data_IF_371700601325
#
_entry.id   IF_371700601325
#
_cell.length_a   1.000
_cell.length_b   1.000
_cell.length_c   1.000
_cell.angle_alpha   90.00
_cell.angle_beta   90.00
_cell.angle_gamma   90.00
#
_symmetry.space_group_name_H-M   'P 1'
#
loop_
_entity.id
_entity.type
_entity.pdbx_description
1 polymer ?
#
# COMPACT_ATOMS: atom_id res chain seq x y z
N UNK A 1 20.90 76.19 -5.51
CA UNK A 1 22.00 75.52 -4.25
C UNK A 1 21.05 74.10 -4.51
N UNK A 2 21.41 73.27 -5.02
CA UNK A 2 20.63 71.62 -5.53
C UNK A 2 21.44 70.88 -4.80
N UNK A 3 20.66 70.19 -3.23
CA UNK A 3 21.14 68.94 -2.48
C UNK A 3 21.10 68.06 -3.64
N UNK A 4 21.94 67.43 -4.04
CA UNK A 4 22.05 66.30 -4.32
C UNK A 4 22.50 64.52 -3.67
N UNK A 5 20.93 64.04 -2.90
CA UNK A 5 21.24 62.63 -2.19
C UNK A 5 21.79 61.64 -2.80
N UNK A 6 23.27 61.24 -2.31
CA UNK A 6 23.70 60.04 -2.81
C UNK A 6 23.17 59.11 -2.13
N UNK A 7 22.41 57.92 -2.88
CA UNK A 7 21.81 56.93 -2.12
C UNK A 7 23.22 55.67 -2.32
N UNK A 8 23.99 55.36 -1.58
CA UNK A 8 24.48 53.90 -1.45
C UNK A 8 23.84 53.04 -1.24
N UNK A 9 23.86 51.74 -2.52
CA UNK A 9 23.39 51.31 -2.63
C UNK A 9 24.60 49.67 -2.37
N UNK A 10 24.40 48.95 -0.65
CA UNK A 10 25.12 48.15 -0.87
C UNK A 10 24.70 47.00 -1.41
N UNK A 11 25.21 46.70 -2.42
CA UNK A 11 25.05 45.18 -2.73
C UNK A 11 25.74 43.77 -2.08
N UNK A 12 25.33 43.44 -1.29
CA UNK A 12 25.63 42.16 -0.31
C UNK A 12 25.28 41.15 -1.46
N UNK A 13 26.81 40.92 -2.41
CA UNK A 13 26.50 39.21 -2.62
C UNK A 13 26.73 38.48 -1.47
N UNK A 14 25.43 37.63 -1.25
CA UNK A 14 25.55 36.32 -0.43
C UNK A 14 25.96 35.41 -1.53
N UNK A 15 27.53 34.94 -1.84
CA UNK A 15 27.74 33.89 -2.61
C UNK A 15 27.25 32.38 -2.14
N UNK A 16 25.69 32.07 -2.11
CA UNK A 16 25.34 31.24 -1.38
C UNK A 16 26.05 29.53 -1.51
N UNK A 17 27.02 29.45 -0.41
CA UNK A 17 27.56 28.31 -0.84
C UNK A 17 26.59 27.08 -1.02
N UNK A 18 25.92 26.69 -1.98
CA UNK A 18 25.33 25.22 -2.08
C UNK A 18 26.21 24.09 -1.92
N UNK A 19 26.19 23.67 -0.45
CA UNK A 19 26.37 22.86 -0.07
C UNK A 19 25.51 21.23 -0.89
N UNK A 20 26.95 21.21 -1.87
CA UNK A 20 26.33 19.44 -2.27
C UNK A 20 26.11 18.59 -1.19
N UNK A 21 24.82 18.59 -0.67
CA UNK A 21 24.80 17.17 0.24
C UNK A 21 25.24 16.17 -0.59
N UNK A 22 26.66 15.53 -0.37
CA UNK A 22 27.16 13.95 -0.69
C UNK A 22 26.16 13.44 0.22
N UNK A 23 25.66 12.44 -0.37
CA UNK A 23 24.72 11.15 0.27
C UNK A 23 25.76 10.96 1.32
N UNK A 24 25.12 10.74 2.27
CA UNK A 24 25.99 10.19 3.39
C UNK A 24 25.66 8.66 2.69
N UNK A 25 26.89 8.27 2.15
CA UNK A 25 26.98 6.69 2.09
C UNK A 25 26.88 6.04 3.36
N UNK A 26 26.22 6.09 4.38
CA UNK A 26 26.01 5.65 5.56
C UNK A 26 25.40 4.01 5.30
N UNK A 27 25.83 3.10 5.45
CA UNK A 27 25.36 1.21 4.74
C UNK A 27 23.88 1.37 6.33
N UNK A 28 22.83 0.95 5.05
CA UNK A 28 21.60 0.72 5.89
C UNK A 28 21.79 -0.39 7.22
N UNK A 29 21.39 0.28 8.44
CA UNK A 29 21.60 -0.38 9.72
C UNK A 29 19.99 -0.69 9.98
N UNK A 30 19.54 -1.75 9.87
CA UNK A 30 18.23 -1.79 10.37
C UNK A 30 17.86 -1.71 12.32
N UNK A 31 18.81 -1.80 13.16
CA UNK A 31 19.00 -1.52 14.75
C UNK A 31 18.04 -2.40 15.47
N UNK A 32 18.35 -2.39 16.62
CA UNK A 32 17.37 -2.69 17.44
C UNK A 32 15.64 -2.77 17.40
N UNK A 33 15.93 -1.72 16.38
CA UNK A 33 13.94 -0.26 16.40
C UNK A 33 13.71 -1.53 14.74
N UNK A 34 14.50 -2.42 13.99
CA UNK A 34 13.95 -3.24 13.06
C UNK A 34 13.69 -2.19 11.81
N UNK A 35 14.49 -0.87 11.87
CA UNK A 35 14.23 -0.16 10.85
C UNK A 35 13.93 -0.59 9.29
N UNK A 36 13.45 -0.65 8.40
CA UNK A 36 12.91 -1.00 6.99
C UNK A 36 12.31 -0.33 6.28
N UNK A 37 12.90 0.18 5.10
CA UNK A 37 12.11 0.78 4.10
C UNK A 37 12.48 -0.48 2.78
N UNK A 38 11.12 -0.04 1.74
CA UNK A 38 10.64 -0.57 0.53
C UNK A 38 12.48 0.02 -0.51
N UNK A 39 13.34 -0.73 -1.47
CA UNK A 39 14.06 -0.61 -1.80
C UNK A 39 13.66 1.00 -2.87
N UNK A 40 12.62 1.08 -2.96
CA UNK A 40 11.87 2.08 -3.95
C UNK A 40 10.92 2.20 -3.49
N UNK A 41 9.95 3.64 -2.89
CA UNK A 41 8.48 3.91 -3.03
C UNK A 41 7.71 4.53 -4.70
N UNK A 42 6.82 4.35 -5.17
CA UNK A 42 6.65 4.87 -6.06
C UNK A 42 5.80 5.81 -6.13
N UNK A 43 5.84 7.07 -6.62
CA UNK A 43 5.13 8.68 -6.03
C UNK A 43 4.77 8.73 -7.61
N UNK A 44 3.77 9.79 -7.69
CA UNK A 44 2.54 10.11 -8.80
C UNK A 44 2.57 11.21 -8.67
N UNK A 45 3.52 12.48 -9.71
CA UNK A 45 2.66 13.74 -9.45
C UNK A 45 0.93 14.27 -9.70
N UNK A 46 1.06 15.13 -8.45
CA UNK A 46 -0.18 15.74 -7.99
C UNK A 46 -1.12 14.61 -7.09
N UNK A 47 -0.27 13.49 -6.61
CA UNK A 47 -0.63 12.79 -5.48
C UNK A 47 0.36 12.50 -4.38
N UNK A 48 -0.52 13.15 -3.35
CA UNK A 48 0.11 13.65 -1.36
C UNK A 48 0.48 11.62 -1.49
N UNK A 49 1.93 11.73 -1.39
CA UNK A 49 2.33 10.20 -0.88
C UNK A 49 2.75 10.70 0.33
N UNK A 50 2.98 9.85 1.02
CA UNK A 50 3.61 9.52 2.77
C UNK A 50 4.17 8.50 2.99
N UNK A 51 5.38 8.73 3.75
CA UNK A 51 6.04 7.56 4.69
C UNK A 51 5.47 8.33 6.00
N UNK A 52 4.88 6.95 6.93
CA UNK A 52 4.49 6.65 8.19
C UNK A 52 5.66 6.48 8.96
N UNK A 53 6.12 6.87 9.77
CA UNK A 53 7.18 6.15 10.72
C UNK A 53 6.85 4.88 11.57
N UNK A 54 5.58 4.72 11.74
CA UNK A 54 5.28 3.39 12.54
C UNK A 54 4.91 2.61 11.61
N UNK A 55 5.50 2.58 10.36
CA UNK A 55 5.58 1.49 9.28
C UNK A 55 6.57 1.64 8.96
N UNK A 56 7.67 1.84 9.28
CA UNK A 56 8.96 1.64 8.70
C UNK A 56 9.80 1.33 9.81
N UNK A 57 9.71 1.19 10.99
CA UNK A 57 10.37 0.95 12.48
C UNK A 57 9.46 0.26 13.36
N UNK A 58 10.01 -1.05 14.12
CA UNK A 58 9.07 -1.90 15.15
C UNK A 58 9.81 -1.32 16.57
N UNK A 59 9.06 -0.68 17.42
CA UNK A 59 8.99 -0.09 18.98
C UNK A 59 8.05 -0.06 19.55
N UNK A 60 8.00 -1.23 20.81
CA UNK A 60 7.24 -0.99 21.69
C UNK A 60 6.41 0.51 22.19
N UNK A 61 6.87 1.56 22.10
CA UNK A 61 6.55 2.86 22.35
C UNK A 61 7.76 3.63 21.55
N UNK A 62 7.11 4.01 19.95
CA UNK A 62 7.52 5.22 19.38
C UNK A 62 7.85 6.26 20.01
N UNK A 63 7.10 6.56 20.92
CA UNK A 63 7.45 8.44 21.30
C UNK A 63 8.89 8.20 21.85
N UNK A 64 9.90 7.13 22.25
CA UNK A 64 11.46 7.05 22.82
C UNK A 64 11.65 7.83 21.59
N UNK A 65 11.72 6.97 20.57
CA UNK A 65 12.61 7.92 19.20
C UNK A 65 12.26 8.80 18.61
N UNK A 66 13.28 9.45 17.79
CA UNK A 66 13.00 10.54 17.09
C UNK A 66 13.55 10.00 15.81
N UNK A 67 12.30 9.73 14.55
CA UNK A 67 12.53 10.11 13.28
C UNK A 67 13.51 11.27 12.83
N UNK A 68 14.36 11.10 11.94
CA UNK A 68 14.96 11.76 11.23
C UNK A 68 15.62 11.92 9.75
N UNK A 69 14.54 12.58 9.08
CA UNK A 69 14.43 12.73 7.46
C UNK A 69 15.16 13.01 6.81
N UNK A 70 16.27 12.55 5.83
CA UNK A 70 16.95 13.52 4.89
C UNK A 70 16.39 13.31 3.15
N UNK A 71 15.98 14.47 2.58
CA UNK A 71 15.26 14.61 1.60
C UNK A 71 15.41 15.57 1.01
N UNK A 72 15.80 15.80 -0.52
CA UNK A 72 15.20 16.97 -0.98
C UNK A 72 14.08 17.74 -1.60
N UNK A 73 13.36 16.75 -1.05
CA UNK A 73 11.77 17.14 -1.28
C UNK A 73 10.92 17.02 -0.11
N UNK A 74 9.50 17.52 -0.29
CA UNK A 74 9.42 17.24 0.97
C UNK A 74 9.10 17.91 2.49
N UNK A 75 8.02 17.37 3.27
CA UNK A 75 8.53 18.15 4.41
C UNK A 75 7.87 16.70 5.32
N UNK A 76 9.51 17.12 6.54
CA UNK A 76 9.21 15.72 8.14
C UNK A 76 7.85 16.71 8.68
N UNK A 77 7.14 15.65 8.91
CA UNK A 77 5.55 16.13 10.50
C UNK A 77 5.74 14.81 11.49
N UNK A 78 5.70 15.17 12.17
CA UNK A 78 5.98 14.13 13.45
C UNK A 78 5.57 12.51 13.30
N UNK A 79 4.72 12.20 12.68
CA UNK A 79 4.29 10.79 12.72
C UNK A 79 4.81 10.16 10.87
N UNK A 80 5.01 11.15 9.81
CA UNK A 80 5.38 10.94 8.93
C UNK A 80 6.17 11.92 8.10
N UNK A 81 6.85 11.60 6.76
CA UNK A 81 7.10 12.29 5.75
C UNK A 81 6.01 12.17 4.43
N UNK A 82 5.92 13.53 4.20
CA UNK A 82 5.02 14.05 3.31
C UNK A 82 5.11 14.73 1.90
N UNK A 83 4.81 14.42 0.71
CA UNK A 83 4.96 15.67 -0.49
C UNK A 83 3.85 15.22 -1.81
N UNK A 84 3.37 16.37 -2.22
CA UNK A 84 3.08 16.31 -3.20
C UNK A 84 4.01 16.24 -4.76
N UNK A 85 4.41 15.61 -5.45
CA UNK A 85 5.32 15.70 -6.49
C UNK A 85 4.31 16.64 -7.59
N UNK A 86 5.23 17.06 -8.34
CA UNK A 86 4.82 17.89 -9.49
C UNK A 86 5.37 17.24 -10.88
N UNK A 87 4.76 17.20 -11.93
CA UNK A 87 5.09 16.41 -13.23
C UNK A 87 7.01 16.76 -13.44
N UNK A 88 7.31 18.22 -13.22
CA UNK A 88 8.79 18.18 -13.20
C UNK A 88 9.92 17.45 -12.15
N UNK A 89 9.00 16.55 -11.21
CA UNK A 89 10.22 16.19 -10.48
C UNK A 89 10.06 14.66 -10.92
N UNK A 90 9.90 14.31 -11.95
CA UNK A 90 9.82 12.94 -12.54
C UNK A 90 11.14 12.41 -12.79
N UNK A 91 11.36 11.04 -12.30
CA UNK A 91 12.92 10.78 -11.96
C UNK A 91 12.57 9.42 -10.49
N UNK A 92 14.19 10.09 -9.58
CA UNK A 92 14.61 9.40 -8.80
C UNK A 92 15.44 10.48 -7.78
N UNK A 93 14.46 10.33 -7.09
CA UNK A 93 15.70 11.25 -5.29
C UNK A 93 15.45 10.13 -4.57
N UNK A 94 16.65 10.17 -3.29
CA UNK A 94 16.92 9.45 -2.50
C UNK A 94 16.25 9.97 -1.22
N UNK A 95 15.57 9.59 -0.45
CA UNK A 95 15.33 9.64 0.84
C UNK A 95 16.08 8.56 2.26
N UNK A 96 16.28 9.26 2.83
CA UNK A 96 16.98 8.33 4.06
C UNK A 96 16.25 8.68 5.33
N UNK A 97 15.95 8.02 6.34
CA UNK A 97 15.15 8.07 7.30
C UNK A 97 16.74 7.30 8.59
N UNK A 98 16.49 7.82 9.35
CA UNK A 98 17.51 7.81 10.20
C UNK A 98 16.86 7.63 12.30
N UNK A 99 16.77 6.90 12.66
CA UNK A 99 16.08 6.64 14.22
C UNK A 99 17.03 7.30 15.14
N UNK A 100 17.11 7.89 16.12
CA UNK A 100 17.65 8.11 17.08
C UNK A 100 16.75 8.32 18.36
N UNK A 101 17.79 7.63 19.42
CA UNK A 101 17.52 7.65 20.82
C UNK A 101 17.14 9.46 21.16
N UNK A 102 16.93 8.76 22.67
CA UNK A 102 16.81 9.53 23.78
C UNK A 102 18.41 10.31 24.31
N UNK A 103 19.24 10.04 23.85
CA UNK A 103 20.66 10.03 23.65
C UNK A 103 21.15 11.33 22.66
N UNK A 104 20.73 11.45 21.48
CA UNK A 104 20.31 11.75 20.11
C UNK A 104 21.80 10.87 19.31
N UNK A 105 21.70 9.78 19.59
CA UNK A 105 22.49 8.53 18.83
C UNK A 105 21.84 8.28 18.54
N UNK A 106 22.41 7.55 16.49
CA UNK A 106 21.82 6.93 15.98
C UNK A 106 21.26 5.70 15.75
N UNK A 107 20.44 4.95 15.85
CA UNK A 107 20.39 3.52 16.74
C UNK A 107 19.42 2.62 15.08
N UNK A 108 19.30 3.67 14.15
CA UNK A 108 18.85 2.44 12.81
C UNK A 108 18.78 3.26 12.02
N UNK A 109 19.27 3.09 10.61
CA UNK A 109 19.41 4.11 9.12
C UNK A 109 18.73 3.09 8.07
N UNK A 110 18.25 3.56 7.42
CA UNK A 110 17.58 3.04 5.90
C UNK A 110 17.56 4.22 4.74
N UNK A 111 17.75 3.88 3.93
CA UNK A 111 17.43 4.66 2.61
C UNK A 111 16.83 3.66 1.82
N UNK A 112 15.39 4.84 0.89
CA UNK A 112 15.04 4.41 -0.35
C UNK A 112 14.88 5.44 -1.42
N UNK A 113 14.40 4.69 -2.76
CA UNK A 113 14.35 5.87 -4.00
C UNK A 113 13.25 5.85 -4.19
N UNK A 114 12.71 7.25 -3.93
CA UNK A 114 12.08 7.83 -4.49
C UNK A 114 11.51 7.95 -5.89
N UNK A 115 10.69 7.13 -6.52
CA UNK A 115 10.29 6.62 -8.01
C UNK A 115 9.20 7.77 -8.45
N UNK A 116 9.76 8.39 -8.71
CA UNK A 116 8.33 9.79 -9.05
C UNK A 116 8.15 9.47 -11.18
N UNK A 117 6.86 9.29 -10.85
CA UNK A 117 6.23 8.79 -12.56
C UNK A 117 5.07 10.56 -12.56
N UNK A 118 5.57 10.60 -13.67
CA UNK A 118 4.34 11.88 -14.24
C UNK A 118 3.05 11.10 -14.41
N UNK A 119 2.00 11.82 -14.61
CA UNK A 119 0.81 11.70 -14.13
C UNK A 119 0.43 11.34 -15.50
N UNK A 120 0.61 11.95 -16.45
CA UNK A 120 0.47 11.85 -18.03
C UNK A 120 0.75 10.33 -18.31
N UNK A 121 -0.43 10.14 -18.95
CA UNK A 121 -0.62 8.68 -20.03
C UNK A 121 -0.11 8.54 -21.44
N UNK A 122 1.30 8.41 -21.57
CA UNK A 122 2.05 8.73 -22.57
C UNK A 122 1.16 7.85 -23.65
N UNK A 123 0.61 6.78 -23.55
CA UNK A 123 0.12 6.30 -24.75
C UNK A 123 -1.27 5.63 -24.02
N UNK A 124 -2.40 6.02 -24.09
CA UNK A 124 -3.84 5.47 -23.68
C UNK A 124 -4.06 4.25 -24.42
N UNK A 125 -4.26 2.89 -23.87
CA UNK A 125 -4.71 1.58 -24.22
C UNK A 125 -5.93 1.41 -25.00
N UNK A 126 -5.70 0.61 -25.91
CA UNK A 126 -7.23 0.68 -26.65
C UNK A 126 -8.30 -0.44 -26.67
N UNK A 127 -7.75 -0.86 -25.40
CA UNK A 127 -8.77 -2.06 -24.61
C UNK A 127 -8.69 -1.33 -22.90
N UNK A 128 -9.63 -1.57 -22.48
CA UNK A 128 -9.34 -1.36 -20.79
C UNK A 128 -8.63 -2.31 -20.24
N UNK A 129 -8.08 -1.61 -19.62
CA UNK A 129 -6.82 -2.88 -18.99
C UNK A 129 -7.62 -2.95 -17.31
N UNK A 130 -7.60 -4.12 -17.41
CA UNK A 130 -8.15 -5.20 -16.16
C UNK A 130 -7.04 -4.76 -14.75
N UNK A 131 -7.49 -4.71 -13.61
CA UNK A 131 -7.41 -4.75 -12.32
C UNK A 131 -7.98 -5.57 -10.88
N UNK A 132 -7.80 -6.66 -10.36
CA UNK A 132 -7.85 -7.35 -9.54
C UNK A 132 -7.74 -6.58 -8.54
N UNK A 133 -8.39 -6.14 -7.01
CA UNK A 133 -8.11 -5.83 -6.11
C UNK A 133 -8.68 -7.00 -5.19
N UNK A 134 -7.79 -7.69 -4.37
CA UNK A 134 -7.33 -8.98 -3.30
C UNK A 134 -7.24 -8.11 -1.95
N UNK A 135 -8.17 -7.82 -1.20
CA UNK A 135 -7.69 -8.18 0.74
C UNK A 135 -8.72 -7.90 1.53
N UNK A 136 -8.76 -7.40 2.95
CA UNK A 136 -9.52 -8.01 4.10
C UNK A 136 -10.70 -6.50 3.53
N UNK A 137 -11.21 -6.13 5.13
CA UNK A 137 -11.65 -5.32 5.31
C UNK A 137 -11.55 -3.56 5.38
N UNK A 138 -9.94 -3.43 4.69
CA UNK A 138 -9.60 -2.57 4.59
C UNK A 138 -10.05 -2.12 2.70
N UNK A 139 -9.75 -3.11 1.78
CA UNK A 139 -10.64 -3.25 0.67
C UNK A 139 -12.15 -3.50 0.87
N UNK A 140 -12.81 -4.02 1.95
CA UNK A 140 -13.98 -4.41 1.49
C UNK A 140 -14.61 -3.08 2.09
N UNK A 141 -14.43 -1.98 2.24
CA UNK A 141 -14.94 -0.65 2.68
C UNK A 141 -14.54 -0.02 1.80
N UNK A 142 -13.89 -0.46 0.20
CA UNK A 142 -14.16 0.07 -0.66
C UNK A 142 -13.05 1.34 -1.08
N UNK A 143 -12.91 2.36 -0.46
CA UNK A 143 -12.65 3.49 -0.38
C UNK A 143 -11.25 3.72 -1.00
N UNK A 144 -10.02 2.82 -1.04
CA UNK A 144 -8.83 3.18 -1.41
C UNK A 144 -9.58 2.87 -3.22
N UNK A 145 -9.54 1.39 -2.91
CA UNK A 145 -10.07 1.16 -4.67
C UNK A 145 -10.83 2.09 -5.25
N UNK A 146 -11.98 3.01 -4.88
CA UNK A 146 -12.49 4.07 -5.19
C UNK A 146 -11.61 4.80 -5.75
N UNK A 147 -10.65 5.70 -4.77
CA UNK A 147 -9.71 6.71 -5.22
C UNK A 147 -9.20 6.18 -6.34
N UNK A 148 -8.50 4.97 -6.69
CA UNK A 148 -7.98 4.42 -7.63
C UNK A 148 -9.03 4.08 -9.09
N UNK A 149 -10.13 4.27 -8.95
CA UNK A 149 -11.03 4.00 -10.22
C UNK A 149 -12.01 5.42 -10.17
N UNK A 150 -11.50 6.80 -9.66
CA UNK A 150 -11.90 8.10 -9.88
C UNK A 150 -10.22 8.78 -10.46
N UNK A 151 -9.37 8.45 -10.04
CA UNK A 151 -8.00 8.85 -10.35
C UNK A 151 -7.65 8.55 -12.10
N UNK A 152 -7.80 7.10 -12.14
CA UNK A 152 -7.94 6.65 -13.86
C UNK A 152 -9.03 7.12 -14.92
N UNK A 153 -10.36 7.57 -13.73
CA UNK A 153 -11.47 8.77 -14.63
C UNK A 153 -10.81 9.19 -15.19
N UNK A 154 -9.89 10.70 -13.98
CA UNK A 154 -9.61 11.89 -14.04
C UNK A 154 -8.68 11.72 -15.26
N UNK A 155 -7.62 10.65 -15.28
CA UNK A 155 -6.82 10.91 -16.18
C UNK A 155 -7.30 9.67 -17.49
N UNK A 156 -8.16 9.73 -17.95
CA UNK A 156 -8.53 8.94 -19.21
C UNK A 156 -8.23 7.71 -19.50
N UNK A 157 -7.83 6.99 -18.19
CA UNK A 157 -7.38 5.76 -18.35
C UNK A 157 -8.44 4.92 -18.51
N UNK A 158 -8.66 3.67 -19.44
CA UNK A 158 -9.45 3.07 -19.33
C UNK A 158 -9.48 1.85 -18.36
N UNK A 159 -9.48 2.10 -17.39
CA UNK A 159 -9.16 0.77 -15.90
C UNK A 159 -10.67 0.24 -15.85
N UNK A 160 -10.62 -1.06 -15.77
CA UNK A 160 -12.12 -1.87 -15.60
C UNK A 160 -11.29 -2.44 -14.07
N UNK A 161 -11.93 -2.11 -12.97
CA UNK A 161 -11.64 -2.62 -11.68
C UNK A 161 -12.68 -4.49 -11.67
N UNK A 162 -12.16 -5.23 -11.44
CA UNK A 162 -12.74 -6.86 -11.38
C UNK A 162 -13.34 -7.24 -10.43
N UNK A 163 -14.30 -8.02 -10.13
CA UNK A 163 -14.40 -8.51 -8.47
C UNK A 163 -16.21 -8.83 -8.60
N UNK A 164 -16.52 -9.87 -7.69
CA UNK A 164 -17.48 -10.16 -7.11
C UNK A 164 -17.97 -9.41 -6.45
N UNK A 165 -17.26 -8.41 -5.78
CA UNK A 165 -17.93 -7.59 -4.58
C UNK A 165 -17.49 -5.94 -5.10
N UNK A 166 -18.03 -4.79 -4.38
CA UNK A 166 -17.92 -3.93 -4.64
C UNK A 166 -19.08 -2.85 -3.55
N UNK A 167 -18.95 -1.66 -3.40
CA UNK A 167 -20.33 -0.68 -2.91
C UNK A 167 -21.22 -1.39 -3.47
N UNK A 168 -22.56 -1.53 -2.20
CA UNK A 168 -23.75 -1.61 -2.41
C UNK A 168 -24.36 -0.30 -3.17
N UNK A 169 -24.90 -0.69 -4.13
CA UNK A 169 -25.69 0.59 -5.09
C UNK A 169 -27.39 0.30 -4.82
N UNK A 170 -28.01 0.96 -4.61
CA UNK A 170 -29.52 1.36 -5.02
C UNK A 170 -30.00 -0.06 -6.00
N UNK A 171 -31.24 -0.51 -5.12
CA UNK A 171 -31.84 -1.36 -6.17
C UNK A 171 -32.29 -1.15 -7.65
N UNK A 172 -32.22 -1.46 -8.77
CA UNK A 172 -32.29 -0.73 -9.84
C UNK A 172 -31.31 0.08 -10.97
N UNK A 173 -30.21 0.18 -9.81
CA UNK A 173 -28.71 0.93 -10.29
C UNK A 173 -28.32 -0.08 -10.84
N UNK A 174 -27.30 0.17 -11.99
CA UNK A 174 -26.00 -0.75 -12.85
C UNK A 174 -25.40 -0.95 -11.57
N UNK A 175 -24.40 -2.45 -11.51
CA UNK A 175 -23.49 -2.73 -11.12
C UNK A 175 -22.50 -1.26 -10.55
N UNK A 176 -21.40 -1.19 -9.40
CA UNK A 176 -20.63 -0.36 -8.67
C UNK A 176 -19.58 -0.49 -10.40
N UNK A 177 -18.66 0.28 -10.55
CA UNK A 177 -17.67 0.31 -11.40
C UNK A 177 -16.54 0.26 -10.50
N UNK A 178 -16.51 0.15 -8.84
CA UNK A 178 -15.34 -0.28 -8.21
C UNK A 178 -16.05 -1.90 -7.76
N UNK A 179 -15.09 -2.22 -8.57
CA UNK A 179 -15.45 -3.60 -8.53
C UNK A 179 -14.16 -4.37 -7.77
N UNK A 180 -13.94 -5.27 -6.86
CA UNK A 180 -12.73 -5.97 -6.13
C UNK A 180 -13.45 -7.54 -4.94
N UNK A 181 -12.65 -7.89 -4.54
CA UNK A 181 -12.33 -9.30 -3.84
C UNK A 181 -12.16 -8.74 -2.30
N UNK A 182 -12.74 -7.62 -1.76
CA UNK A 182 -12.58 -7.36 -0.67
C UNK A 182 -13.25 -7.62 0.86
N UNK A 183 -12.81 -8.50 1.58
CA UNK A 183 -13.35 -9.41 2.79
C UNK A 183 -12.66 -9.17 4.14
N UNK A 184 -13.55 -8.33 4.85
CA UNK A 184 -13.55 -8.06 6.02
C UNK A 184 -13.02 -9.40 7.31
N UNK A 185 -12.03 -9.15 7.92
CA UNK A 185 -11.49 -10.74 8.94
C UNK A 185 -11.35 -11.61 7.71
N UNK A 186 -10.66 -11.24 6.57
CA UNK A 186 -10.28 -12.66 5.76
C UNK A 186 -8.30 -12.56 5.98
N UNK A 187 -7.60 -13.62 5.96
CA UNK A 187 -6.22 -13.74 5.77
C UNK A 187 -5.54 -14.34 4.31
N UNK A 188 -4.94 -14.72 4.24
CA UNK A 188 -3.99 -15.23 2.78
C UNK A 188 -4.63 -16.95 3.18
N UNK A 189 -4.38 -17.14 4.17
CA UNK A 189 -4.93 -18.85 4.20
C UNK A 189 -6.16 -18.84 3.77
N UNK A 190 -7.36 -17.99 4.36
CA UNK A 190 -8.66 -18.53 3.93
C UNK A 190 -9.02 -18.08 2.47
N UNK A 191 -8.17 -16.99 1.94
CA UNK A 191 -8.54 -17.11 0.60
C UNK A 191 -7.97 -18.36 -0.58
N UNK A 192 -7.23 -18.69 0.29
CA UNK A 192 -6.35 -19.99 -0.31
C UNK A 192 -7.54 -21.43 0.21
N UNK A 193 -8.11 -21.47 1.15
CA UNK A 193 -8.34 -23.13 1.81
C UNK A 193 -9.77 -22.96 2.19
N UNK A 194 -10.27 -21.80 1.97
CA UNK A 194 -12.15 -21.69 2.70
C UNK A 194 -13.33 -21.65 1.89
N UNK A 195 -13.69 -23.31 1.60
CA UNK A 195 -14.80 -23.54 0.79
C UNK A 195 -15.96 -23.82 1.92
N UNK A 196 -17.32 -22.70 0.96
CA UNK A 196 -18.89 -23.34 2.31
C UNK A 196 -19.74 -23.56 0.89
N UNK A 197 -19.14 -23.62 -0.35
CA UNK A 197 -20.17 -23.64 -1.38
C UNK A 197 -21.14 -22.30 -1.78
N UNK A 198 -20.57 -21.54 -1.05
CA UNK A 198 -21.16 -20.25 -0.88
C UNK A 198 -20.44 -19.17 -1.94
N UNK A 199 -19.75 -19.01 -2.91
CA UNK A 199 -18.67 -18.09 -3.02
C UNK A 199 -19.29 -16.95 -3.23
N UNK A 200 -20.21 -16.50 -3.21
CA UNK A 200 -20.91 -14.76 -3.56
C UNK A 200 -22.51 -15.40 -3.67
N UNK A 201 -23.25 -14.59 -3.12
CA UNK A 201 -24.38 -14.25 -2.48
C UNK A 201 -24.87 -14.74 -1.02
N UNK A 202 -25.73 -14.01 -0.40
CA UNK A 202 -25.99 -14.25 0.48
C UNK A 202 -25.33 -13.60 2.12
N UNK A 203 -25.88 -13.89 3.13
CA UNK A 203 -24.85 -13.71 4.03
C UNK A 203 -23.36 -13.54 4.04
N UNK A 204 -23.00 -12.38 4.57
CA UNK A 204 -21.18 -12.13 4.43
C UNK A 204 -20.29 -13.55 5.18
N UNK A 205 -20.83 -13.67 6.44
CA UNK A 205 -20.08 -14.21 7.18
C UNK A 205 -20.25 -16.00 6.30
N UNK A 206 -20.92 -16.52 5.62
CA UNK A 206 -21.26 -17.79 5.00
C UNK A 206 -20.61 -17.99 3.94
N UNK A 207 -19.94 -16.94 3.35
CA UNK A 207 -19.33 -17.12 1.81
C UNK A 207 -17.68 -17.75 1.92
N UNK A 208 -17.23 -18.79 1.65
CA UNK A 208 -16.00 -19.17 1.24
C UNK A 208 -15.22 -18.10 0.05
N UNK A 209 -14.28 -18.89 -0.21
CA UNK A 209 -13.23 -17.98 -1.42
C UNK A 209 -14.15 -17.91 -2.63
N UNK A 210 -13.62 -17.08 -3.30
CA UNK A 210 -14.15 -16.75 -4.44
C UNK A 210 -13.45 -17.02 -5.63
N UNK A 211 -12.13 -18.02 -4.83
CA UNK A 211 -11.56 -18.62 -6.35
C UNK A 211 -11.49 -20.22 -6.06
N UNK A 212 -11.87 -20.98 -5.00
CA UNK A 212 -12.41 -21.78 -4.90
C UNK A 212 -13.58 -22.91 -5.02
N UNK A 213 -13.86 -23.73 -6.25
CA UNK A 213 -14.97 -23.94 -7.07
C UNK A 213 -14.71 -25.94 -6.72
N UNK A 214 -16.11 -26.01 -6.84
CA UNK A 214 -16.23 -27.86 -6.47
C UNK A 214 -17.44 -27.86 -7.66
N UNK A 215 -16.65 -28.90 -8.40
CA UNK A 215 -18.09 -29.47 -9.67
C UNK A 215 -18.80 -30.64 -9.45
N UNK A 216 -19.61 -31.20 -9.82
CA UNK A 216 -20.39 -32.34 -9.54
C UNK A 216 -19.83 -33.72 -9.96
N UNK A 217 -18.89 -33.66 -9.13
CA UNK A 217 -18.18 -35.62 -9.56
C UNK A 217 -16.74 -34.99 -8.91
N UNK A 218 -16.43 -34.04 -8.33
CA UNK A 218 -15.16 -33.73 -7.64
C UNK A 218 -15.13 -33.68 -6.57
N UNK A 219 -14.11 -34.86 -6.18
CA UNK A 219 -13.68 -35.23 -4.59
C UNK A 219 -13.63 -34.77 -3.54
N UNK A 220 -13.14 -33.45 -4.45
CA UNK A 220 -12.41 -32.10 -3.62
C UNK A 220 -12.87 -30.62 -4.08
N UNK A 221 -13.37 -29.94 -3.36
CA UNK A 221 -12.87 -28.07 -3.80
C UNK A 221 -11.07 -27.91 -4.08
N UNK A 222 -11.15 -27.12 -5.40
CA UNK A 222 -9.42 -26.82 -5.99
C UNK A 222 -9.80 -25.22 -6.04
N UNK A 223 -8.66 -24.40 -6.61
CA UNK A 223 -8.62 -23.31 -6.66
C UNK A 223 -8.46 -23.40 -8.15
N UNK A 224 -9.96 -22.43 -8.85
CA UNK A 224 -10.31 -22.11 -10.04
C UNK A 224 -9.99 -21.14 -10.56
N UNK A 225 -9.17 -20.42 -10.92
CA UNK A 225 -8.65 -18.61 -11.45
C UNK A 225 -9.20 -18.60 -12.35
N UNK A 226 -9.47 -19.73 -13.34
CA UNK A 226 -9.08 -19.67 -15.14
C UNK A 226 -11.05 -19.59 -15.26
N UNK A 227 -11.74 -19.98 -13.77
CA UNK A 227 -13.33 -20.16 -13.70
C UNK A 227 -13.42 -18.75 -13.26
N UNK A 228 -13.08 -18.38 -12.06
CA UNK A 228 -12.75 -17.22 -11.82
C UNK A 228 -12.83 -15.65 -13.16
N UNK A 229 -11.88 -15.88 -13.96
CA UNK A 229 -11.71 -14.79 -14.51
C UNK A 229 -12.59 -15.35 -15.99
N UNK A 230 -12.93 -16.34 -16.34
CA UNK A 230 -14.25 -16.30 -17.08
C UNK A 230 -15.34 -15.69 -16.81
N UNK A 231 -16.07 -15.62 -15.49
CA UNK A 231 -17.32 -14.88 -14.78
C UNK A 231 -16.94 -13.39 -14.55
N UNK A 232 -15.60 -13.14 -14.54
CA UNK A 232 -15.33 -11.85 -13.63
C UNK A 232 -14.26 -10.68 -14.76
N UNK A 233 -14.00 -11.21 -15.73
CA UNK A 233 -13.02 -11.01 -16.79
C UNK A 233 -12.89 -11.64 -18.35
N UNK A 234 -14.14 -12.26 -18.93
CA UNK A 234 -14.37 -12.24 -19.66
C UNK A 234 -13.51 -13.18 -20.46
N UNK A 235 -12.46 -14.40 -19.60
CA UNK A 235 -11.90 -15.24 -19.72
C UNK A 235 -10.91 -14.88 -19.43
N UNK A 236 -10.33 -13.37 -19.66
CA UNK A 236 -9.14 -13.32 -19.67
C UNK A 236 -8.30 -13.24 -18.16
N UNK A 237 -6.57 -13.86 -18.10
CA UNK A 237 -5.90 -13.38 -16.65
C UNK A 237 -6.51 -11.88 -16.61
N UNK A 238 -6.31 -11.22 -15.46
CA UNK A 238 -6.33 -9.49 -15.14
C UNK A 238 -4.83 -9.00 -15.58
N UNK A 239 -4.69 -7.86 -15.63
CA UNK A 239 -3.66 -7.40 -16.38
C UNK A 239 -2.86 -7.15 -14.91
N UNK A 240 -3.25 -6.83 -14.10
CA UNK A 240 -2.40 -6.57 -12.63
C UNK A 240 -3.69 -6.70 -11.96
N UNK A 241 -2.92 -7.09 -10.47
CA UNK A 241 -3.72 -7.44 -9.48
C UNK A 241 -2.85 -6.90 -8.07
N UNK A 242 -3.52 -6.28 -7.22
CA UNK A 242 -3.23 -5.63 -6.18
C UNK A 242 -3.45 -7.03 -4.96
N UNK A 243 -2.60 -7.21 -3.64
CA UNK A 243 -3.08 -7.86 -2.95
C UNK A 243 -2.76 -7.25 -1.57
N UNK A 244 -3.98 -6.68 -0.64
CA UNK A 244 -3.60 -5.91 0.72
C UNK A 244 -4.02 -7.08 1.95
N UNK A 245 -3.32 -8.31 2.68
CA UNK A 245 -3.42 -9.10 3.48
C UNK A 245 -2.15 -8.61 4.35
N UNK A 246 -2.52 -9.47 5.33
CA UNK A 246 -1.32 -9.39 6.68
C UNK A 246 -2.11 -9.26 8.23
N UNK A 247 -2.78 -8.16 7.96
CA UNK A 247 -3.02 -7.24 9.16
C UNK A 247 -4.27 -8.77 10.47
N UNK A 248 -5.26 -9.00 9.32
CA UNK A 248 -5.48 -10.77 10.22
C UNK A 248 -5.18 -11.58 10.18
N UNK A 249 -3.67 -11.48 9.51
CA UNK A 249 -2.70 -13.22 9.66
C UNK A 249 -2.05 -12.90 10.86
N UNK A 250 -1.93 -11.77 11.25
CA UNK A 250 -0.92 -11.68 12.58
C UNK A 250 -1.60 -10.68 13.99
N UNK A 251 -2.77 -10.87 13.57
CA UNK A 251 -3.50 -9.85 14.45
C UNK A 251 -3.76 -10.59 15.95
N UNK A 252 -4.28 -11.83 16.00
CA UNK A 252 -4.14 -12.39 17.08
C UNK A 252 -2.85 -13.14 17.58
N UNK A 253 -1.14 -12.73 16.97
CA UNK A 253 0.09 -13.43 17.35
C UNK A 253 0.53 -12.83 18.21
N UNK A 254 1.20 -13.21 19.04
CA UNK A 254 2.47 -12.72 20.42
C UNK A 254 3.25 -12.57 19.86
N UNK A 255 4.39 -12.43 20.88
CA UNK A 255 5.83 -12.08 20.04
C UNK A 255 6.65 -13.63 20.44
N UNK A 256 5.94 -14.71 20.98
CA UNK A 256 6.22 -16.29 20.47
C UNK A 256 5.94 -16.47 19.35
N UNK A 257 4.69 -16.12 18.72
CA UNK A 257 4.12 -17.37 18.19
C UNK A 257 3.99 -15.92 16.37
N UNK A 258 4.32 -14.91 16.26
CA UNK A 258 4.84 -13.62 15.00
C UNK A 258 5.02 -14.21 14.08
N UNK A 259 6.49 -15.18 14.20
CA UNK A 259 7.21 -15.65 13.29
C UNK A 259 6.42 -16.46 12.30
N UNK A 260 5.65 -17.95 13.11
CA UNK A 260 5.27 -18.83 12.20
C UNK A 260 4.28 -18.67 11.68
N UNK A 261 3.42 -17.45 12.55
CA UNK A 261 2.21 -16.67 11.46
C UNK A 261 2.16 -16.14 10.41
N UNK A 262 3.59 -15.08 10.26
CA UNK A 262 4.22 -14.78 9.18
C UNK A 262 4.47 -15.74 7.97
N UNK A 263 5.15 -16.61 8.72
CA UNK A 263 5.83 -18.06 7.52
C UNK A 263 3.83 -18.96 7.12
N UNK A 264 3.06 -18.70 7.82
CA UNK A 264 1.84 -18.87 7.29
C UNK A 264 1.38 -18.35 6.67
N UNK A 265 1.23 -17.42 6.61
CA UNK A 265 0.56 -15.96 6.00
C UNK A 265 1.34 -16.48 4.11
N UNK A 266 2.45 -16.06 4.11
CA UNK A 266 3.80 -16.39 3.36
C UNK A 266 3.90 -17.84 2.56
N UNK A 267 2.91 -18.57 2.78
CA UNK A 267 2.89 -20.03 2.55
C UNK A 267 1.47 -19.72 1.46
N UNK A 268 0.59 -19.26 2.07
CA UNK A 268 -0.78 -19.31 1.75
C UNK A 268 -0.56 -17.90 1.05
N UNK A 269 0.24 -16.76 0.72
CA UNK A 269 0.51 -15.86 -0.11
C UNK A 269 0.89 -16.24 -1.49
N UNK A 270 1.97 -17.14 -1.22
CA UNK A 270 2.52 -17.44 -2.99
C UNK A 270 1.98 -18.62 -3.26
N UNK A 271 0.63 -19.56 -2.46
CA UNK A 271 0.14 -20.07 -3.30
C UNK A 271 -1.37 -19.45 -4.23
N UNK A 272 -1.60 -17.85 -3.89
CA UNK A 272 -2.39 -17.03 -4.29
C UNK A 272 -1.46 -16.66 -5.33
N UNK A 273 -0.90 -16.24 -5.69
CA UNK A 273 0.26 -15.64 -6.44
C UNK A 273 0.61 -16.86 -7.31
N UNK A 274 1.12 -17.92 -7.64
CA UNK A 274 1.44 -19.04 -8.09
C UNK A 274 -0.10 -19.62 -8.74
N UNK A 275 -1.13 -19.28 -8.55
CA UNK A 275 -3.02 -19.59 -8.88
C UNK A 275 -2.68 -18.76 -9.99
N UNK A 276 -2.10 -17.10 -9.98
CA UNK A 276 -2.63 -15.77 -10.75
C UNK A 276 -1.60 -15.66 -11.99
N UNK A 277 0.26 -16.30 -11.28
CA UNK A 277 0.67 -17.11 -12.72
C UNK A 277 0.66 -17.85 -13.49
N UNK A 278 0.18 -18.50 -12.94
CA UNK A 278 -0.33 -20.04 -13.84
C UNK A 278 -1.46 -19.82 -14.72
N UNK A 279 -2.48 -18.93 -14.96
CA UNK A 279 -3.15 -18.24 -15.76
C UNK A 279 -2.08 -17.42 -16.37
N UNK A 280 -2.15 -16.44 -15.69
CA UNK A 280 -1.04 -15.76 -17.17
C UNK A 280 -0.23 -14.91 -16.56
N UNK A 281 1.21 -15.41 -16.90
CA UNK A 281 2.17 -15.09 -16.38
C UNK A 281 2.94 -13.80 -16.08
N UNK A 282 2.30 -12.98 -17.03
CA UNK A 282 2.41 -11.64 -17.74
C UNK A 282 1.62 -10.77 -16.27
N UNK A 283 0.66 -11.14 -16.11
CA UNK A 283 0.19 -10.41 -15.03
C UNK A 283 0.74 -9.65 -13.64
N UNK A 284 0.76 -8.29 -13.37
CA UNK A 284 1.54 -7.41 -12.79
C UNK A 284 0.98 -7.55 -11.55
N UNK A 285 1.82 -8.34 -10.32
CA UNK A 285 1.20 -8.04 -8.59
C UNK A 285 1.90 -7.38 -8.45
N UNK A 286 0.96 -6.26 -7.55
CA UNK A 286 1.89 -5.23 -6.26
C UNK A 286 1.01 -6.04 -4.85
N UNK A 287 2.17 -6.06 -4.06
CA UNK A 287 1.54 -7.02 -2.46
C UNK A 287 1.59 -5.21 -2.06
N UNK A 288 0.74 -5.16 -1.39
CA UNK A 288 0.19 -3.64 -1.00
C UNK A 288 0.94 -3.86 0.76
N UNK A 289 1.37 -2.95 1.46
CA UNK A 289 1.92 -3.05 3.04
C UNK A 289 0.51 -2.91 3.57
N UNK A 290 -0.08 -3.76 4.71
CA UNK A 290 -0.65 -2.74 6.07
C UNK A 290 -0.50 -1.60 6.32
N UNK A 291 -1.03 -0.68 6.49
CA UNK A 291 -1.66 0.31 6.84
C UNK A 291 -1.05 0.60 8.30
N UNK A 292 -0.41 1.58 8.76
CA UNK A 292 -0.28 1.49 10.34
C UNK A 292 -1.50 1.40 11.19
N UNK A 293 -1.45 1.10 12.51
CA UNK A 293 -2.47 0.66 13.48
C UNK A 293 -3.12 2.04 13.98
N UNK A 294 -4.62 2.00 14.39
CA UNK A 294 -4.57 3.04 14.76
C UNK A 294 -3.93 3.91 15.71
N UNK A 295 -3.62 4.92 15.83
CA UNK A 295 -2.43 5.49 17.08
C UNK A 295 -2.45 5.57 18.51
N UNK A 296 -4.03 4.98 18.67
CA UNK A 296 -4.04 5.05 20.24
C UNK A 296 -4.66 3.54 20.33
N UNK A 297 -4.46 3.70 21.62
CA UNK A 297 -5.25 2.58 22.46
C UNK A 297 -6.97 2.27 22.76
N UNK A 298 -6.93 3.81 22.74
CA UNK A 298 -8.11 4.13 22.82
C UNK A 298 -9.43 3.56 21.85
N UNK A 299 -8.76 3.92 20.37
CA UNK A 299 -9.26 3.69 18.92
C UNK A 299 -9.36 1.67 19.07
N UNK A 300 -8.08 1.01 19.77
CA UNK A 300 -8.31 -0.34 19.98
C UNK A 300 -9.45 -1.02 21.10
N UNK A 301 -9.56 -0.15 22.11
CA UNK A 301 -10.19 -0.25 23.20
C UNK A 301 -12.02 0.20 22.92
N UNK A 302 -12.21 0.73 21.90
CA UNK A 302 -13.52 1.23 21.43
C UNK A 302 -14.07 0.07 20.57
N UNK A 303 -13.26 -1.08 19.74
CA UNK A 303 -13.35 -2.23 18.95
C UNK A 303 -13.16 -3.43 20.32
N UNK A 304 -12.28 -3.70 20.35
CA UNK A 304 -11.30 -5.05 21.18
C UNK A 304 -11.89 -4.74 22.81
N UNK A 305 -11.98 -3.76 23.54
CA UNK A 305 -11.95 -3.77 25.02
C UNK A 305 -10.62 -3.64 25.07
N UNK A 306 -10.57 -4.82 26.46
CA UNK A 306 -9.65 -4.85 27.14
C UNK A 306 -8.73 -6.15 26.17
N UNK A 307 -9.20 -7.08 25.25
CA UNK A 307 -8.46 -8.52 24.21
C UNK A 307 -7.61 -7.67 23.39
N UNK A 308 -7.49 -6.71 23.31
CA UNK A 308 -6.23 -6.18 22.44
C UNK A 308 -5.40 -4.94 23.20
N UNK A 309 -3.99 -5.12 22.47
CA UNK A 309 -3.12 -3.80 22.70
C UNK A 309 -2.81 -3.49 21.73
N UNK A 310 -3.04 -2.47 20.97
CA UNK A 310 -2.02 -1.61 20.40
C UNK A 310 -0.68 -2.11 19.70
#
# INVERSE_FOLDING_TARGET
MTRRLTIFLVLALSAGILWSQEASTATDVPGEVRLHLPPSIPLLAGVESNLYFDNAFLALNPANFLADVTCAKGAQQAERWTWTPKAEDAGKLSLKVEIRDATNAIVASASTTLFVKDRAVAKVPEKPVSLLIIGDSLTAASVYSQQIHDLAVEDDLPLRLIGSRGPTIAEGEPPSPNRHEGYGGWTAERFATHYTGIARGGPYKECGSPFIYKDDGDEKPRLDFDRYCREFNEGAGPDYVTILLGCNDTFGATDDTIEEKIDIMFRHYETLLAMIHELRPETRIGALLPMPPAASQDAFGANYGSGQTR
#
